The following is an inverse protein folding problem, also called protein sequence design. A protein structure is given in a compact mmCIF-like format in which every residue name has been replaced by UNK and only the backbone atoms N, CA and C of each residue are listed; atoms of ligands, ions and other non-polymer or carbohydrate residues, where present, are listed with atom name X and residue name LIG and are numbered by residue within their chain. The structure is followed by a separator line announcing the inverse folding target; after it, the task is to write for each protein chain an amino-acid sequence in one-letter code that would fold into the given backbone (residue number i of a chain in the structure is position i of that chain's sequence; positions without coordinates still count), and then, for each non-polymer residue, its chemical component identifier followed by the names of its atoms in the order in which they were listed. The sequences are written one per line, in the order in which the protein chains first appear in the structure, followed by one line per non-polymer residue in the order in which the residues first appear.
data_IF_212829948261
#
_entry.id   IF_212829948261
#
_cell.length_a   1.000
_cell.length_b   1.000
_cell.length_c   1.000
_cell.angle_alpha   90.00
_cell.angle_beta   90.00
_cell.angle_gamma   90.00
#
_symmetry.space_group_name_H-M   'P 1'
#
loop_
_entity.id
_entity.type
_entity.pdbx_description
1 polymer ?
#
# COMPACT_ATOMS: atom_id res chain seq x y z
N UNK A 1 20.22 -11.35 7.77
CA UNK A 1 19.15 -12.45 8.11
C UNK A 1 17.97 -11.58 7.50
N UNK A 2 17.31 -12.53 7.04
CA UNK A 2 16.12 -11.86 6.45
C UNK A 2 14.58 -12.33 7.47
N UNK A 3 14.04 -10.85 7.29
CA UNK A 3 12.64 -10.48 8.17
C UNK A 3 11.49 -10.57 8.20
N UNK A 4 10.68 -10.79 8.68
CA UNK A 4 9.23 -10.97 8.05
C UNK A 4 8.19 -9.24 8.67
N UNK A 5 7.77 -8.48 7.07
CA UNK A 5 7.65 -7.28 7.81
C UNK A 5 6.07 -7.10 7.61
N UNK A 6 5.41 -6.18 8.60
CA UNK A 6 3.97 -6.23 7.74
C UNK A 6 3.63 -4.29 7.34
N UNK A 7 3.33 -4.33 6.58
CA UNK A 7 3.29 -3.17 5.26
C UNK A 7 1.56 -2.84 5.85
N UNK A 8 1.45 -1.45 6.19
CA UNK A 8 -0.27 -1.09 5.58
C UNK A 8 -0.44 -0.29 5.06
N UNK A 9 -0.86 -0.07 3.82
CA UNK A 9 -0.67 0.66 2.68
C UNK A 9 -2.84 0.76 2.12
N UNK A 10 -2.62 2.23 1.73
CA UNK A 10 -4.30 2.66 1.43
C UNK A 10 -3.32 3.21 -0.27
N UNK A 11 -4.76 3.68 -0.90
CA UNK A 11 -4.34 4.52 -2.10
C UNK A 11 -5.08 5.73 -2.02
N UNK A 12 -4.66 6.83 -1.98
CA UNK A 12 -4.95 8.24 -1.42
C UNK A 12 -6.20 8.42 -2.73
N UNK A 13 -5.69 8.17 -4.31
CA UNK A 13 -6.68 8.39 -5.82
C UNK A 13 -8.24 7.86 -5.18
N UNK A 14 -7.97 6.29 -4.68
CA UNK A 14 -9.03 5.63 -4.78
C UNK A 14 -9.72 6.30 -3.70
N UNK A 15 -9.59 6.46 -2.27
CA UNK A 15 -9.94 7.03 -1.09
C UNK A 15 -10.54 7.97 -1.77
N UNK A 16 -10.02 9.71 -2.13
CA UNK A 16 -10.72 10.54 -2.24
C UNK A 16 -11.94 9.84 -3.28
N UNK A 17 -11.97 9.81 -3.66
CA UNK A 17 -12.71 9.13 -5.10
C UNK A 17 -14.19 8.62 -4.26
N UNK A 18 -13.79 7.49 -3.73
CA UNK A 18 -15.06 6.70 -3.02
C UNK A 18 -15.96 7.83 -1.95
N UNK A 19 -14.71 8.58 -1.27
CA UNK A 19 -15.19 9.27 -0.16
C UNK A 19 -16.27 10.55 -0.46
N UNK A 20 -15.74 11.34 -2.10
CA UNK A 20 -16.41 12.19 -2.81
C UNK A 20 -18.07 11.90 -3.25
N UNK A 21 -18.36 10.30 -3.00
CA UNK A 21 -19.40 9.53 -3.67
C UNK A 21 -19.06 9.55 -5.20
N UNK A 22 -17.87 9.98 -5.76
CA UNK A 22 -18.11 9.03 -6.76
C UNK A 22 -17.36 7.85 -7.39
N UNK A 23 -17.38 7.49 -8.89
CA UNK A 23 -17.31 5.90 -8.87
C UNK A 23 -15.80 6.03 -9.99
N UNK A 24 -14.95 5.07 -9.41
CA UNK A 24 -13.64 4.97 -9.84
C UNK A 24 -13.85 4.64 -11.42
N UNK A 25 -12.88 4.87 -12.06
CA UNK A 25 -12.94 4.94 -13.61
C UNK A 25 -12.66 4.04 -13.99
N UNK A 26 -13.48 3.43 -14.92
CA UNK A 26 -13.16 1.94 -15.60
C UNK A 26 -11.84 1.22 -15.96
N UNK A 27 -11.06 2.42 -16.33
CA UNK A 27 -9.89 2.00 -16.72
C UNK A 27 -8.77 1.94 -15.21
N UNK A 28 -8.91 2.21 -13.96
CA UNK A 28 -9.03 2.05 -12.92
C UNK A 28 -8.42 0.74 -12.53
N UNK A 29 -7.04 -0.01 -12.24
CA UNK A 29 -7.40 -1.58 -12.01
C UNK A 29 -6.87 -1.74 -10.70
N UNK A 30 -6.96 -0.50 -9.87
CA UNK A 30 -6.64 -0.73 -8.49
C UNK A 30 -8.35 -1.46 -7.79
N UNK A 31 -7.90 -1.86 -6.76
CA UNK A 31 -9.18 -2.36 -5.83
C UNK A 31 -9.29 -1.01 -5.13
N UNK A 32 -10.54 -1.50 -5.06
CA UNK A 32 -11.86 -0.08 -4.21
C UNK A 32 -11.41 -0.56 -2.81
N UNK A 33 -10.85 -2.01 -2.45
CA UNK A 33 -10.45 -2.05 -1.00
C UNK A 33 -9.48 -1.04 -0.50
N UNK A 34 -8.40 -0.44 -1.57
CA UNK A 34 -7.68 0.29 -0.73
C UNK A 34 -7.76 1.50 -0.31
N UNK A 35 -9.03 2.18 -0.71
CA UNK A 35 -9.41 3.09 0.33
C UNK A 35 -9.43 3.15 2.02
N UNK A 36 -9.25 1.75 2.47
CA UNK A 36 -8.91 1.82 3.37
C UNK A 36 -7.29 0.84 3.68
N UNK A 37 -6.33 1.19 5.31
CA UNK A 37 -5.30 0.34 4.88
C UNK A 37 -5.29 -0.99 4.94
N UNK A 38 -5.10 -1.39 4.06
CA UNK A 38 -4.61 -2.93 3.76
C UNK A 38 -2.99 -2.95 4.52
N UNK A 39 -3.20 -4.47 5.36
CA UNK A 39 -2.29 -4.91 5.75
C UNK A 39 -1.43 -6.08 5.09
N UNK A 40 -0.10 -6.14 4.38
CA UNK A 40 0.30 -6.95 3.97
C UNK A 40 1.61 -7.28 4.83
N UNK A 41 2.03 -8.80 4.43
CA UNK A 41 3.58 -9.03 4.79
C UNK A 41 4.31 -9.55 3.89
N UNK A 42 5.50 -8.38 4.11
CA UNK A 42 6.77 -9.12 3.56
C UNK A 42 7.78 -9.47 4.10
N UNK A 43 8.92 -10.13 3.11
CA UNK A 43 9.94 -10.83 4.00
C UNK A 43 10.99 -9.49 3.20
N UNK A 44 12.16 -8.86 4.23
CA UNK A 44 13.02 -8.59 3.66
C UNK A 44 14.20 -8.24 4.69
N UNK A 45 15.90 -8.13 4.63
CA UNK A 45 16.69 -7.98 5.08
C UNK A 45 16.74 -6.85 6.42
N UNK A 46 15.95 -5.64 6.30
CA UNK A 46 16.04 -4.70 7.27
C UNK A 46 14.86 -4.00 6.63
N UNK A 47 13.70 -3.00 7.55
CA UNK A 47 12.85 -1.81 7.56
C UNK A 47 12.93 -1.31 6.51
N UNK A 48 14.36 -0.84 6.13
CA UNK A 48 14.13 -0.09 4.91
C UNK A 48 14.10 -0.53 3.77
N UNK A 49 14.81 -1.60 3.41
CA UNK A 49 14.91 -2.75 2.75
C UNK A 49 13.25 -3.09 2.24
N UNK A 50 12.49 -3.49 3.45
CA UNK A 50 11.27 -3.46 3.42
C UNK A 50 10.16 -2.37 2.33
N UNK A 51 10.09 -0.93 2.98
CA UNK A 51 9.94 -0.15 2.35
C UNK A 51 10.29 0.41 0.93
N UNK A 52 11.32 -0.17 0.32
CA UNK A 52 12.19 -0.06 -0.78
C UNK A 52 11.53 -0.98 -1.79
N UNK A 53 11.02 -2.40 -1.03
CA UNK A 53 10.40 -3.31 -2.17
C UNK A 53 8.82 -2.88 -1.99
N UNK A 54 8.36 -2.25 -0.80
CA UNK A 54 7.00 -1.99 -1.07
C UNK A 54 6.71 -0.99 -2.27
N UNK A 55 7.81 0.09 -1.87
CA UNK A 55 7.54 1.27 -3.08
C UNK A 55 7.88 1.23 -4.15
N UNK A 56 8.14 0.21 -4.97
CA UNK A 56 7.82 -0.66 -5.99
C UNK A 56 6.71 -1.39 -6.55
N UNK A 57 6.23 -1.92 -5.35
CA UNK A 57 5.08 -2.78 -5.33
C UNK A 57 3.75 -1.97 -5.24
N UNK A 58 4.07 -1.22 -4.29
CA UNK A 58 2.50 0.49 -4.03
C UNK A 58 3.64 1.61 -4.38
N UNK A 59 3.58 1.63 -5.52
CA UNK A 59 4.29 3.02 -6.26
C UNK A 59 3.31 4.24 -6.01
N UNK A 60 3.93 5.32 -5.31
CA UNK A 60 3.43 6.21 -4.65
C UNK A 60 2.47 7.13 -6.30
N UNK A 61 3.40 6.79 -7.62
CA UNK A 61 2.69 7.76 -8.38
C UNK A 61 1.51 6.71 -8.82
N UNK A 62 1.27 5.88 -8.26
CA UNK A 62 -0.47 5.59 -8.88
C UNK A 62 -1.05 5.80 -7.43
N UNK A 63 -0.51 6.53 -6.61
CA UNK A 63 -1.77 7.29 -5.89
C UNK A 63 -1.33 5.94 -4.23
N UNK A 64 -0.42 5.60 -3.97
CA UNK A 64 -0.45 4.83 -2.90
C UNK A 64 0.59 5.47 -1.81
N UNK A 65 -0.14 4.70 -0.96
CA UNK A 65 0.92 5.58 0.47
C UNK A 65 0.99 4.42 1.48
N UNK A 66 2.26 4.03 2.00
CA UNK A 66 2.50 3.24 2.83
C UNK A 66 2.59 4.33 4.02
N UNK A 67 1.41 3.65 5.05
CA UNK A 67 1.13 4.65 6.31
C UNK A 67 2.10 3.63 7.36
N UNK A 68 2.42 2.47 7.05
CA UNK A 68 2.98 1.69 8.31
C UNK A 68 3.63 0.64 7.90
N UNK A 69 4.55 0.21 8.74
CA UNK A 69 5.52 -0.70 8.63
C UNK A 69 6.84 -1.09 9.41
N UNK A 70 6.54 -2.35 10.59
CA UNK A 70 7.25 -2.87 11.41
C UNK A 70 7.38 -4.66 11.45
N UNK A 71 8.20 -4.55 12.14
CA UNK A 71 9.05 -6.22 12.09
C UNK A 71 7.97 -6.87 12.66
N UNK A 72 7.09 -7.65 12.60
CA UNK A 72 6.51 -8.72 13.19
C UNK A 72 7.24 -10.24 13.26
N UNK A 73 8.76 -10.68 12.70
CA UNK A 73 9.11 -11.58 12.82
C UNK A 73 10.58 -11.43 12.58
#
# INVERSE_FOLDING_TARGET
MIKRFEIGVYNEVVRSTLRSNRDLPKSNKISPDYENVIYVQRWADSKEDALHKASFEFPKSKGFVIDYCEKIS
#
